data_IF_230525823139
#
_entry.id   IF_230525823139
#
_cell.length_a   1.000
_cell.length_b   1.000
_cell.length_c   1.000
_cell.angle_alpha   90.00
_cell.angle_beta   90.00
_cell.angle_gamma   90.00
#
_symmetry.space_group_name_H-M   'P 1'
#
loop_
_entity.id
_entity.type
_entity.pdbx_description
1 polymer ?
#
# COMPACT_ATOMS: atom_id res chain seq x y z
N UNK A 1 -1.72 -24.82 -4.46
CA UNK A 1 -1.64 -24.03 -3.24
C UNK A 1 -1.33 -22.65 -3.89
N UNK A 2 -2.35 -21.88 -4.23
CA UNK A 2 -2.05 -20.27 -4.94
C UNK A 2 -1.58 -18.97 -3.90
N UNK A 3 -0.33 -19.28 -3.73
CA UNK A 3 0.34 -18.28 -2.71
C UNK A 3 0.06 -16.68 -3.53
N UNK A 4 -0.84 -15.54 -3.18
CA UNK A 4 -1.21 -14.54 -3.46
C UNK A 4 0.13 -13.99 -2.49
N UNK A 5 0.61 -13.26 -3.38
CA UNK A 5 2.29 -12.37 -3.39
C UNK A 5 1.35 -11.27 -3.35
N UNK A 6 2.15 -10.47 -2.55
CA UNK A 6 1.47 -8.93 -2.40
C UNK A 6 3.16 -8.26 -2.46
N UNK A 7 2.75 -7.41 -3.67
CA UNK A 7 4.24 -6.46 -4.01
C UNK A 7 4.01 -5.07 -3.87
N UNK A 8 5.11 -4.54 -3.03
CA UNK A 8 5.09 -3.36 -1.93
C UNK A 8 5.74 -2.17 -3.18
N UNK A 9 5.37 -0.91 -3.42
CA UNK A 9 5.83 -0.47 -4.32
C UNK A 9 5.95 0.94 -3.20
N UNK A 10 7.24 1.47 -2.76
CA UNK A 10 6.67 2.60 -2.11
C UNK A 10 8.19 3.38 -2.70
N UNK A 11 7.34 4.85 -2.53
CA UNK A 11 8.29 6.26 -3.14
C UNK A 11 8.78 6.97 -1.54
N UNK A 12 9.19 7.91 -1.38
CA UNK A 12 9.58 8.92 -0.79
C UNK A 12 9.58 10.22 -1.28
N UNK A 13 9.28 11.01 -1.52
CA UNK A 13 9.21 12.67 -1.65
C UNK A 13 9.03 13.69 -0.61
N UNK A 14 9.41 15.40 -0.90
CA UNK A 14 9.31 16.29 -0.38
C UNK A 14 10.90 16.29 0.45
N UNK A 15 10.59 17.60 1.42
CA UNK A 15 11.77 17.99 1.79
C UNK A 15 12.37 17.26 2.79
N UNK A 16 13.97 17.24 3.39
CA UNK A 16 14.24 16.43 4.62
C UNK A 16 13.59 16.91 6.07
N UNK A 17 12.71 17.53 6.15
CA UNK A 17 12.48 17.85 7.19
C UNK A 17 10.66 17.24 7.18
N UNK A 18 10.11 17.05 6.33
CA UNK A 18 8.73 16.63 6.34
C UNK A 18 8.82 15.53 4.94
N UNK A 19 9.40 14.46 4.92
CA UNK A 19 9.10 13.52 3.76
C UNK A 19 7.77 13.21 3.68
N UNK A 20 7.36 13.19 2.93
CA UNK A 20 5.99 12.11 2.30
C UNK A 20 6.35 10.84 1.69
N UNK A 21 5.96 9.78 2.31
CA UNK A 21 6.17 8.24 1.99
C UNK A 21 4.78 8.19 1.86
N UNK A 22 4.90 7.43 -0.02
CA UNK A 22 4.13 7.04 -0.52
C UNK A 22 4.01 5.62 -0.70
N UNK A 23 2.59 4.35 -0.61
CA UNK A 23 3.11 2.94 -0.25
C UNK A 23 1.72 2.67 -1.22
N UNK A 24 2.23 1.80 -2.14
CA UNK A 24 1.04 1.19 -2.85
C UNK A 24 0.89 -0.45 -2.62
N UNK A 25 0.39 -0.96 -3.07
CA UNK A 25 0.21 -2.35 -2.35
C UNK A 25 -0.53 -2.77 -3.58
N UNK A 26 0.04 -3.79 -4.35
CA UNK A 26 -0.11 -4.60 -5.30
C UNK A 26 -0.41 -6.00 -5.80
N UNK A 27 -1.32 -6.54 -5.73
CA UNK A 27 -1.98 -8.23 -5.39
C UNK A 27 -1.92 -8.79 -7.11
N UNK A 28 -1.08 -9.65 -7.65
CA UNK A 28 -1.51 -9.80 -8.87
C UNK A 28 -1.51 -9.20 -10.09
N UNK A 29 -0.40 -7.63 -10.12
CA UNK A 29 -0.42 -7.12 -10.70
C UNK A 29 -1.23 -6.08 -10.54
N UNK A 30 -2.41 -5.95 -9.86
CA UNK A 30 -3.43 -5.11 -9.89
C UNK A 30 -3.28 -4.45 -8.77
N UNK A 31 -3.41 -2.86 -8.50
CA UNK A 31 -3.42 -2.25 -7.37
C UNK A 31 -4.35 -2.23 -6.61
N UNK A 32 -4.59 -3.21 -5.33
CA UNK A 32 -4.95 -2.92 -4.26
C UNK A 32 -5.71 -2.09 -3.41
N UNK A 33 -4.63 -1.30 -2.86
CA UNK A 33 -4.81 -0.37 -1.69
C UNK A 33 -3.07 0.69 -2.07
N UNK A 34 -3.32 2.04 -1.89
CA UNK A 34 -2.69 2.98 -1.72
C UNK A 34 -2.81 3.98 -0.52
N UNK A 35 -1.57 4.40 0.03
CA UNK A 35 -1.22 5.27 1.41
C UNK A 35 -0.58 5.99 1.53
N UNK A 36 -0.42 7.04 2.03
CA UNK A 36 0.64 7.98 2.17
C UNK A 36 0.73 8.54 3.70
N UNK A 37 2.02 8.99 4.06
CA UNK A 37 1.99 8.67 5.72
C UNK A 37 3.41 10.06 5.41
N UNK A 38 3.75 10.90 6.94
CA UNK A 38 5.19 11.14 7.03
C UNK A 38 6.19 9.81 7.51
N UNK A 39 5.91 8.95 7.68
CA UNK A 39 6.96 7.78 7.80
C UNK A 39 6.37 6.37 6.49
N UNK A 40 7.42 5.24 6.71
CA UNK A 40 7.66 4.76 5.44
C UNK A 40 6.06 3.46 5.79
N UNK A 41 5.96 3.19 7.51
CA UNK A 41 4.94 2.56 8.08
C UNK A 41 3.51 3.10 8.00
N UNK A 42 3.38 4.33 8.54
CA UNK A 42 2.20 4.66 8.29
C UNK A 42 1.44 4.67 6.37
N UNK A 43 2.40 5.38 5.41
CA UNK A 43 1.81 4.72 4.62
C UNK A 43 1.53 3.79 3.82
N UNK A 44 2.35 2.63 4.15
CA UNK A 44 2.55 1.08 4.16
C UNK A 44 0.83 0.60 5.14
N UNK A 45 0.63 0.98 6.29
CA UNK A 45 -0.73 0.59 6.86
C UNK A 45 -2.03 1.22 6.50
N UNK A 46 -1.74 2.31 5.86
CA UNK A 46 -3.40 2.71 4.84
C UNK A 46 -2.98 2.23 3.76
N UNK A 47 -2.07 1.69 2.97
CA UNK A 47 -2.00 1.38 1.71
C UNK A 47 -2.52 -0.23 2.36
N UNK A 48 -2.47 -0.66 3.21
CA UNK A 48 -2.76 -2.13 3.85
C UNK A 48 -3.94 -2.67 4.02
N UNK A 49 -4.40 -1.30 4.74
CA UNK A 49 -6.05 -1.14 5.10
C UNK A 49 -7.25 -0.95 3.74
N UNK A 50 -6.51 -0.66 2.53
CA UNK A 50 -7.34 -0.19 1.83
C UNK A 50 -7.58 -1.58 0.74
N UNK A 51 -6.25 -2.28 0.80
CA UNK A 51 -6.04 -3.13 0.16
C UNK A 51 -6.57 -4.52 1.01
N UNK A 52 -6.63 -4.72 2.24
CA UNK A 52 -7.95 -5.60 2.81
C UNK A 52 -9.32 -5.41 2.70
N UNK A 53 -9.76 -3.80 2.58
CA UNK A 53 -10.92 -3.53 1.91
C UNK A 53 -11.44 -3.86 0.78
N UNK A 54 -10.61 -3.40 0.02
CA UNK A 54 -11.15 -4.18 -1.82
C UNK A 54 -10.84 -5.34 -1.80
N UNK A 55 -10.41 -6.39 -1.34
CA UNK A 55 -9.79 -7.74 -1.10
C UNK A 55 -10.91 -8.96 -0.48
N UNK A 56 -11.39 -7.85 0.79
CA UNK A 56 -12.67 -8.45 0.91
C UNK A 56 -13.87 -8.25 0.47
N UNK A 57 -14.42 -6.77 -0.29
CA UNK A 57 -15.76 -7.22 -1.28
C UNK A 57 -15.40 -8.01 -2.45
N UNK A 58 -13.81 -8.61 -2.56
CA UNK A 58 -13.95 -9.08 -4.19
C UNK A 58 -14.21 -10.19 -3.97
N UNK A 59 -14.13 -10.60 -2.61
CA UNK A 59 -15.01 -12.17 -2.88
C UNK A 59 -16.40 -12.57 -1.83
N UNK A 60 -17.18 -11.28 -2.58
CA UNK A 60 -18.47 -11.30 -2.00
C UNK A 60 -19.17 -11.96 -3.14
#
# INVERSE_FOLDING_TARGET
MLKMRVEWVEKTSGPQHAPLWTSSAYIQGSLYGSGHGNTRVAAREAAARQACMNLSESHQ
#
